data_IF_501359145505
#
_entry.id   IF_501359145505
#
_cell.length_a   1.000
_cell.length_b   1.000
_cell.length_c   1.000
_cell.angle_alpha   90.00
_cell.angle_beta   90.00
_cell.angle_gamma   90.00
#
_symmetry.space_group_name_H-M   'P 1'
#
loop_
_entity.id
_entity.type
_entity.pdbx_description
1 polymer ?
#
# COMPACT_ATOMS: atom_id res chain seq x y z
N UNK A 1 -7.20 40.36 2.08
CA UNK A 1 -6.91 40.61 0.85
C UNK A 1 -7.93 39.53 -0.23
N UNK A 2 -8.19 40.32 -1.53
CA UNK A 2 -9.10 39.46 -2.48
C UNK A 2 -8.81 38.97 -3.21
N UNK A 3 -9.73 37.92 -3.65
CA UNK A 3 -9.30 36.81 -4.39
C UNK A 3 -8.97 37.37 -5.89
N UNK A 4 -7.59 37.23 -6.58
CA UNK A 4 -7.24 37.41 -7.42
C UNK A 4 -8.12 36.39 -8.68
N UNK A 5 -8.44 37.30 -10.01
CA UNK A 5 -9.04 36.83 -11.16
C UNK A 5 -8.20 35.79 -11.69
N UNK A 6 -7.26 35.27 -11.34
CA UNK A 6 -6.65 34.31 -11.21
C UNK A 6 -7.14 32.72 -10.35
N UNK A 7 -7.39 33.40 -9.20
CA UNK A 7 -7.60 32.54 -7.91
C UNK A 7 -9.55 31.82 -8.27
N UNK A 8 -10.08 33.17 -8.63
CA UNK A 8 -11.66 32.98 -8.72
C UNK A 8 -11.24 31.70 -10.20
N UNK A 9 -10.84 32.25 -11.10
CA UNK A 9 -10.93 31.19 -12.14
C UNK A 9 -10.37 29.63 -12.15
N UNK A 10 -9.26 29.77 -11.01
CA UNK A 10 -8.89 28.32 -10.50
C UNK A 10 -10.46 27.57 -9.87
N UNK A 11 -10.86 27.63 -9.19
CA UNK A 11 -11.89 27.93 -8.41
C UNK A 11 -13.15 27.40 -9.03
N UNK A 12 -13.60 28.10 -10.42
CA UNK A 12 -14.28 27.86 -10.86
C UNK A 12 -14.41 26.85 -11.78
N UNK A 13 -13.06 26.12 -12.26
CA UNK A 13 -12.62 24.85 -13.41
C UNK A 13 -13.53 23.76 -13.08
N UNK A 14 -14.39 23.78 -14.43
CA UNK A 14 -15.07 22.39 -14.20
C UNK A 14 -13.74 21.02 -13.35
N UNK A 15 -14.76 20.20 -13.08
CA UNK A 15 -13.78 19.43 -11.85
C UNK A 15 -13.38 17.87 -13.26
N UNK A 16 -12.00 17.38 -13.35
CA UNK A 16 -11.82 16.37 -13.65
C UNK A 16 -11.60 15.46 -12.85
N UNK A 17 -12.45 14.16 -13.65
CA UNK A 17 -12.01 12.80 -12.70
C UNK A 17 -11.41 12.01 -13.42
N UNK A 18 -10.38 11.65 -12.81
CA UNK A 18 -9.39 10.54 -13.18
C UNK A 18 -9.31 9.45 -12.39
N UNK A 19 -9.36 8.14 -12.99
CA UNK A 19 -9.39 7.07 -12.13
C UNK A 19 -8.62 6.16 -12.17
N UNK A 20 -8.19 5.05 -11.72
CA UNK A 20 -7.26 3.80 -11.00
C UNK A 20 -8.23 2.53 -11.06
N UNK A 21 -7.95 1.63 -11.62
CA UNK A 21 -8.65 0.32 -11.79
C UNK A 21 -7.74 -0.82 -12.14
N UNK A 22 -8.11 -2.21 -11.02
CA UNK A 22 -7.66 -3.66 -11.58
C UNK A 22 -8.24 -4.53 -11.31
N UNK A 23 -8.40 -5.00 -12.83
CA UNK A 23 -9.27 -6.22 -13.24
C UNK A 23 -8.98 -7.36 -12.13
N UNK A 24 -7.42 -7.65 -11.49
CA UNK A 24 -7.17 -8.89 -10.98
C UNK A 24 -8.00 -8.33 -9.33
N UNK A 25 -7.81 -7.46 -8.56
CA UNK A 25 -8.80 -6.93 -7.74
C UNK A 25 -10.01 -7.39 -8.55
N UNK A 26 -10.89 -6.81 -8.86
CA UNK A 26 -12.06 -6.89 -9.57
C UNK A 26 -12.97 -8.41 -9.84
N UNK A 27 -11.50 -9.12 -10.61
CA UNK A 27 -11.81 -10.41 -10.63
C UNK A 27 -12.06 -11.59 -9.11
N UNK A 28 -11.19 -11.24 -8.31
CA UNK A 28 -10.89 -11.68 -6.69
C UNK A 28 -11.80 -10.89 -6.12
N UNK A 29 -12.22 -9.89 -5.93
CA UNK A 29 -13.49 -9.54 -5.11
C UNK A 29 -14.29 -8.71 -6.12
N UNK A 30 -15.70 -9.12 -6.79
CA UNK A 30 -16.71 -8.62 -7.37
C UNK A 30 -17.33 -7.44 -6.74
N UNK A 31 -17.29 -7.47 -5.17
CA UNK A 31 -17.50 -6.16 -4.81
C UNK A 31 -16.92 -5.07 -4.89
N UNK A 32 -15.42 -4.92 -5.12
CA UNK A 32 -14.81 -4.32 -5.27
C UNK A 32 -14.98 -2.84 -6.14
N UNK A 33 -14.76 -1.35 -5.23
CA UNK A 33 -15.87 -0.37 -5.49
C UNK A 33 -15.01 0.34 -7.26
N UNK A 34 -15.04 0.01 -8.24
CA UNK A 34 -15.04 0.84 -9.78
C UNK A 34 -15.51 1.52 -9.85
N UNK A 35 -16.70 1.83 -9.54
CA UNK A 35 -17.62 2.79 -9.72
C UNK A 35 -16.91 3.84 -9.98
N UNK A 36 -16.27 4.67 -9.08
CA UNK A 36 -15.60 5.91 -9.24
C UNK A 36 -16.83 6.96 -7.91
N UNK A 37 -17.26 6.52 -7.86
CA UNK A 37 -19.23 7.17 -6.79
C UNK A 37 -18.79 7.46 -5.73
N UNK A 38 -18.96 8.73 -4.93
CA UNK A 38 -18.37 9.74 -5.06
C UNK A 38 -16.67 9.84 -5.32
N UNK A 39 -16.51 10.66 -6.55
CA UNK A 39 -15.00 10.80 -6.39
C UNK A 39 -14.08 11.37 -5.26
N UNK A 40 -12.89 11.30 -4.95
CA UNK A 40 -12.12 11.30 -3.57
C UNK A 40 -11.75 13.44 -4.59
N UNK A 41 -12.14 13.90 -3.71
CA UNK A 41 -11.54 15.34 -4.00
C UNK A 41 -9.87 15.41 -3.90
N UNK A 42 -9.61 16.42 -4.97
CA UNK A 42 -8.23 16.64 -4.99
C UNK A 42 -7.26 18.25 -5.51
N UNK A 43 -6.46 18.32 -5.44
CA UNK A 43 -6.45 19.79 -5.70
C UNK A 43 -4.86 19.51 -6.44
N UNK A 44 -4.79 19.58 -7.83
CA UNK A 44 -3.63 19.55 -8.24
C UNK A 44 -3.27 20.58 -9.77
N UNK A 45 -2.28 21.09 -9.87
CA UNK A 45 -1.95 21.95 -10.90
C UNK A 45 -2.38 21.30 -12.88
N UNK A 46 -1.68 20.08 -12.40
CA UNK A 46 -1.79 19.24 -13.38
C UNK A 46 -2.53 17.92 -13.51
N UNK A 47 -3.31 17.25 -14.92
CA UNK A 47 -3.89 16.15 -14.58
C UNK A 47 -2.73 14.74 -14.94
N UNK A 48 -1.53 15.08 -15.05
CA UNK A 48 -0.56 14.16 -14.82
C UNK A 48 -0.09 14.00 -13.41
N UNK A 49 -0.29 15.25 -12.70
CA UNK A 49 0.06 14.61 -11.17
C UNK A 49 -0.99 14.38 -10.15
N UNK A 50 -2.06 15.10 -11.01
CA UNK A 50 -3.20 13.93 -10.33
C UNK A 50 -3.31 12.33 -10.55
N UNK A 51 -2.26 12.24 -11.79
CA UNK A 51 -2.83 10.66 -12.11
C UNK A 51 -1.85 9.90 -11.51
N UNK A 52 -0.46 10.23 -11.30
CA UNK A 52 0.63 10.23 -10.56
C UNK A 52 0.08 9.93 -8.97
N UNK A 53 -0.42 10.93 -8.73
CA UNK A 53 -0.73 10.35 -7.01
C UNK A 53 -1.94 9.22 -6.77
N UNK A 54 -2.58 9.15 -7.72
CA UNK A 54 -3.94 7.93 -7.81
C UNK A 54 -3.20 6.58 -7.95
N UNK A 55 -2.07 6.64 -9.35
CA UNK A 55 -1.41 5.76 -9.03
C UNK A 55 -0.96 5.11 -8.30
N UNK A 56 -0.13 6.12 -7.13
CA UNK A 56 0.62 6.04 -6.13
C UNK A 56 -0.11 4.85 -4.92
N UNK A 57 -1.32 5.58 -5.30
CA UNK A 57 -2.82 5.27 -4.20
C UNK A 57 -2.93 3.59 -4.28
N UNK A 58 -3.19 3.39 -5.99
CA UNK A 58 -3.28 2.18 -6.75
C UNK A 58 -2.48 1.27 -6.25
N UNK A 59 -1.13 1.47 -6.28
CA UNK A 59 -0.02 0.54 -5.52
C UNK A 59 -0.06 0.41 -4.41
N UNK A 60 -0.21 1.24 -3.53
CA UNK A 60 -0.66 1.47 -2.00
C UNK A 60 -1.38 0.37 -1.51
N UNK A 61 -3.17 0.49 -2.00
CA UNK A 61 -4.01 0.29 -1.41
C UNK A 61 -4.66 -1.03 -2.70
N UNK A 62 -4.28 -0.77 -3.86
CA UNK A 62 -4.34 -2.11 -5.10
C UNK A 62 -4.03 -3.15 -4.91
N UNK A 63 -2.72 -3.60 -3.95
CA UNK A 63 -2.28 -5.14 -4.03
C UNK A 63 -3.04 -5.57 -2.46
N UNK A 64 -3.17 -6.68 -2.58
CA UNK A 64 -3.67 -7.58 -1.73
C UNK A 64 -2.74 -7.86 -0.62
N UNK A 65 -2.37 -7.20 0.58
CA UNK A 65 -1.28 -7.57 1.43
C UNK A 65 -1.70 -8.60 2.24
N UNK A 66 -1.26 -9.05 2.37
CA UNK A 66 -1.72 -10.44 3.83
C UNK A 66 -0.51 -10.36 4.82
N UNK A 67 -0.93 -10.60 6.12
CA UNK A 67 -0.02 -10.35 6.97
C UNK A 67 0.40 -11.37 7.92
N UNK A 68 1.36 -11.97 8.36
CA UNK A 68 1.74 -13.33 8.59
C UNK A 68 2.40 -12.84 10.07
N UNK A 69 1.88 -14.03 11.21
CA UNK A 69 2.64 -14.01 12.42
C UNK A 69 3.61 -15.12 12.24
N UNK A 70 4.82 -15.10 12.00
CA UNK A 70 6.18 -16.53 11.93
C UNK A 70 6.63 -16.15 13.04
N UNK A 71 6.89 -17.16 14.09
CA UNK A 71 7.42 -17.43 15.07
C UNK A 71 9.14 -18.51 14.32
N UNK A 72 9.88 -17.88 15.21
CA UNK A 72 11.40 -18.57 14.79
C UNK A 72 12.10 -19.08 16.20
N UNK A 73 12.21 -20.04 15.90
CA UNK A 73 12.75 -20.80 17.38
C UNK A 73 13.94 -20.66 17.11
N UNK A 74 14.70 -19.33 17.10
CA UNK A 74 16.24 -18.81 17.00
C UNK A 74 16.08 -17.08 17.23
N UNK A 75 16.80 -16.59 17.84
CA UNK A 75 17.47 -15.02 17.78
C UNK A 75 17.74 -14.97 16.66
N UNK A 76 16.98 -13.86 15.81
CA UNK A 76 17.52 -13.67 14.66
C UNK A 76 17.69 -11.64 14.41
N UNK A 77 19.00 -11.66 14.24
CA UNK A 77 19.75 -10.06 14.26
C UNK A 77 19.55 -9.75 13.05
N UNK A 78 18.79 -8.67 12.84
CA UNK A 78 18.41 -8.15 11.86
C UNK A 78 20.02 -6.86 11.60
N UNK A 79 20.43 -6.60 10.53
CA UNK A 79 21.33 -6.00 10.55
C UNK A 79 20.44 -4.48 9.60
N UNK A 80 20.63 -3.50 9.65
CA UNK A 80 20.04 -2.47 9.00
C UNK A 80 20.58 -1.71 7.84
N UNK A 81 22.05 -2.11 7.75
CA UNK A 81 23.36 -1.51 6.86
C UNK A 81 22.87 -2.01 6.20
N UNK A 82 22.44 -3.58 5.93
CA UNK A 82 22.60 -4.86 4.57
C UNK A 82 21.27 -4.22 4.05
N UNK A 83 20.43 -3.13 4.09
CA UNK A 83 19.36 -2.80 3.68
C UNK A 83 17.82 -2.97 4.17
N UNK A 84 17.05 -3.09 3.44
CA UNK A 84 15.52 -3.09 3.57
C UNK A 84 15.39 -4.96 3.80
N UNK A 85 15.18 -5.41 5.55
CA UNK A 85 15.31 -6.55 5.44
C UNK A 85 13.27 -7.63 4.69
N UNK A 86 13.78 -8.33 4.00
CA UNK A 86 13.14 -9.01 2.91
C UNK A 86 13.23 -10.63 3.19
N UNK A 87 12.41 -11.22 3.71
CA UNK A 87 12.08 -12.81 3.85
C UNK A 87 10.89 -13.59 2.75
N UNK A 88 11.66 -14.54 2.15
CA UNK A 88 10.86 -15.25 1.37
C UNK A 88 9.65 -16.14 2.39
N UNK A 89 8.35 -16.19 2.57
CA UNK A 89 7.79 -16.97 3.16
C UNK A 89 6.94 -17.74 1.95
N UNK A 90 7.66 -18.96 2.60
CA UNK A 90 6.47 -20.44 1.77
C UNK A 90 6.08 -21.38 3.03
N UNK A 91 4.12 -21.25 2.52
CA UNK A 91 3.20 -22.14 3.42
C UNK A 91 2.62 -22.63 2.26
N UNK A 92 2.40 -23.68 1.66
CA UNK A 92 1.32 -24.38 1.14
C UNK A 92 0.22 -24.58 1.73
N UNK A 93 0.19 -24.54 2.99
CA UNK A 93 -1.47 -24.64 3.63
C UNK A 93 -2.36 -23.06 3.04
N UNK A 94 -1.47 -22.26 3.33
CA UNK A 94 -2.00 -20.82 3.44
C UNK A 94 -1.75 -20.28 1.88
N UNK A 95 -1.65 -21.39 1.02
CA UNK A 95 -0.71 -20.95 -0.41
C UNK A 95 0.01 -19.55 -0.54
N UNK A 96 0.92 -19.51 0.44
CA UNK A 96 1.73 -18.36 0.60
C UNK A 96 3.22 -18.61 -0.40
N UNK A 97 3.74 -18.02 -1.23
CA UNK A 97 4.84 -17.93 -1.61
C UNK A 97 5.27 -16.97 -2.30
N UNK A 98 5.84 -16.27 -1.62
CA UNK A 98 5.90 -14.36 -1.62
C UNK A 98 6.97 -14.18 -1.01
N UNK A 99 7.38 -12.90 -1.25
CA UNK A 99 8.63 -11.58 -0.99
C UNK A 99 7.81 -10.71 0.50
N UNK A 100 8.13 -10.72 1.79
CA UNK A 100 7.43 -10.67 2.58
C UNK A 100 8.56 -9.54 3.64
N UNK A 101 7.86 -8.05 3.83
CA UNK A 101 8.94 -7.44 4.55
C UNK A 101 8.28 -7.36 6.09
N UNK A 102 9.20 -7.63 7.07
CA UNK A 102 9.04 -7.69 8.48
C UNK A 102 8.61 -6.28 8.83
N UNK A 103 7.11 -6.42 9.29
CA UNK A 103 6.86 -4.97 10.01
C UNK A 103 6.84 -4.69 11.73
N UNK A 104 6.67 -5.83 11.63
CA UNK A 104 7.23 -5.61 13.54
C UNK A 104 8.00 -6.77 13.79
N UNK A 105 9.12 -6.75 14.37
CA UNK A 105 10.07 -8.29 15.00
C UNK A 105 10.01 -7.49 16.65
N UNK A 106 9.91 -8.92 17.40
CA UNK A 106 10.02 -8.92 18.32
C UNK A 106 11.13 -9.94 19.07
N UNK A 107 12.29 -9.64 19.69
CA UNK A 107 13.20 -10.71 20.79
C UNK A 107 13.06 -10.97 21.81
N UNK A 108 12.77 -12.61 22.15
CA UNK A 108 13.00 -13.24 23.30
C UNK A 108 14.16 -13.62 24.05
N UNK A 109 15.09 -12.99 24.74
CA UNK A 109 16.49 -13.67 24.56
C UNK A 109 16.05 -14.34 26.13
N UNK A 110 14.78 -14.51 26.64
CA UNK A 110 14.39 -16.05 27.82
C UNK A 110 14.57 -17.16 27.08
N UNK A 111 13.81 -17.11 25.85
CA UNK A 111 13.11 -18.23 25.26
C UNK A 111 13.84 -18.49 23.93
N UNK A 112 15.06 -17.62 23.66
CA UNK A 112 16.01 -17.72 22.42
C UNK A 112 15.19 -17.86 21.17
N UNK A 113 13.95 -17.11 21.25
CA UNK A 113 13.26 -17.02 19.72
C UNK A 113 12.62 -15.76 19.58
N UNK A 114 12.48 -15.47 18.21
CA UNK A 114 11.54 -14.34 17.44
C UNK A 114 10.58 -14.63 17.06
N UNK A 115 9.74 -13.40 16.87
CA UNK A 115 8.73 -13.25 16.36
C UNK A 115 8.46 -11.94 15.50
N UNK A 116 7.65 -12.99 14.31
CA UNK A 116 8.02 -11.70 13.07
C UNK A 116 6.64 -11.63 12.62
N UNK A 117 6.31 -10.24 12.34
CA UNK A 117 5.11 -9.82 11.47
C UNK A 117 5.61 -9.68 9.97
N UNK A 118 5.37 -10.22 9.17
CA UNK A 118 5.44 -10.24 7.92
C UNK A 118 3.95 -9.96 7.02
N UNK A 119 4.70 -9.12 6.24
CA UNK A 119 3.54 -8.46 4.89
C UNK A 119 4.16 -8.60 3.96
N UNK A 120 3.30 -9.20 3.36
CA UNK A 120 3.94 -9.64 1.71
C UNK A 120 2.32 -9.64 0.40
#
# INVERSE_FOLDING_TARGET
>A
MAALPSDIAAASREAVNLTWQSATIKTRYPGARDQGSPPAEGFFDTQADAQAAIDQRGALLGVERRRFTVPVQDVLWIDPTTGLPTYQLVDSDQAANMACIPARFEIDLEDEATNLELFG
#
